data_IF_888109375725
#
_entry.id   IF_888109375725
#
_cell.length_a   1.000
_cell.length_b   1.000
_cell.length_c   1.000
_cell.angle_alpha   90.00
_cell.angle_beta   90.00
_cell.angle_gamma   90.00
#
_symmetry.space_group_name_H-M   'P 1'
#
loop_
_entity.id
_entity.type
_entity.pdbx_description
1 polymer ?
2 non-polymer ?
3 water ?
#
# COMPACT_ATOMS: atom_id res chain seq x y z
N UNK A 1 -2.64 6.22 -4.20
CA UNK A 1 -3.14 7.55 -3.67
C UNK A 1 -2.50 8.73 -4.41
N UNK A 2 -1.30 8.56 -4.96
CA UNK A 2 -0.51 9.57 -5.67
C UNK A 2 0.43 8.93 -6.67
N UNK A 3 1.31 9.74 -7.31
CA UNK A 3 2.15 9.29 -8.41
C UNK A 3 3.13 8.15 -8.03
N UNK A 4 3.57 8.08 -6.77
CA UNK A 4 4.44 6.98 -6.30
C UNK A 4 3.71 5.64 -6.37
N UNK A 5 2.48 5.64 -5.88
CA UNK A 5 1.64 4.42 -5.80
C UNK A 5 1.19 4.04 -7.22
N UNK A 6 0.98 5.03 -8.09
CA UNK A 6 0.58 4.79 -9.51
C UNK A 6 1.68 4.02 -10.26
N UNK A 7 2.93 4.45 -10.12
CA UNK A 7 4.07 3.75 -10.79
C UNK A 7 4.21 2.33 -10.22
N UNK A 8 4.21 2.21 -8.89
CA UNK A 8 4.29 0.92 -8.18
C UNK A 8 3.16 -0.01 -8.67
N UNK A 9 1.89 0.45 -8.73
CA UNK A 9 0.74 -0.40 -9.15
C UNK A 9 0.97 -0.89 -10.59
N UNK A 10 1.47 -0.04 -11.46
CA UNK A 10 1.71 -0.37 -12.88
C UNK A 10 2.72 -1.53 -12.98
N UNK A 11 3.76 -1.50 -12.16
CA UNK A 11 4.76 -2.62 -12.11
C UNK A 11 4.08 -3.87 -11.54
N UNK A 12 3.35 -3.77 -10.41
CA UNK A 12 2.80 -4.96 -9.74
C UNK A 12 1.79 -5.65 -10.67
N UNK A 13 0.93 -4.90 -11.36
CA UNK A 13 -0.19 -5.49 -12.14
C UNK A 13 0.31 -6.24 -13.38
N UNK A 14 1.48 -5.91 -13.94
CA UNK A 14 1.98 -6.59 -15.15
C UNK A 14 3.26 -7.40 -14.93
N UNK A 15 4.09 -7.07 -13.95
CA UNK A 15 5.45 -7.66 -13.88
C UNK A 15 5.69 -8.44 -12.57
N UNK A 16 4.66 -8.88 -11.87
CA UNK A 16 4.89 -9.77 -10.69
C UNK A 16 4.12 -11.06 -10.84
N UNK A 17 4.64 -12.09 -10.17
CA UNK A 17 4.00 -13.41 -10.00
C UNK A 17 4.21 -13.80 -8.53
N UNK A 18 3.40 -14.71 -8.04
CA UNK A 18 3.60 -15.34 -6.69
C UNK A 18 4.50 -16.58 -6.90
N UNK A 19 5.71 -16.58 -6.35
CA UNK A 19 6.64 -17.73 -6.43
C UNK A 19 6.59 -18.49 -5.11
N UNK A 20 6.51 -19.83 -5.15
CA UNK A 20 6.50 -20.67 -3.93
C UNK A 20 7.62 -21.71 -4.05
N UNK A 21 8.56 -21.71 -3.09
CA UNK A 21 9.63 -22.73 -2.98
C UNK A 21 9.35 -23.56 -1.72
N UNK A 22 10.28 -24.41 -1.30
CA UNK A 22 10.17 -25.13 -0.01
C UNK A 22 10.36 -24.16 1.16
N UNK A 23 10.84 -22.94 0.90
CA UNK A 23 11.10 -21.91 1.94
C UNK A 23 9.96 -20.88 2.01
N UNK A 24 8.88 -21.02 1.24
CA UNK A 24 7.65 -20.23 1.41
C UNK A 24 7.23 -19.51 0.13
N UNK A 25 6.28 -18.58 0.25
CA UNK A 25 5.75 -17.72 -0.82
C UNK A 25 6.51 -16.40 -0.85
N UNK A 26 6.89 -15.95 -2.04
CA UNK A 26 7.66 -14.72 -2.34
C UNK A 26 6.97 -13.94 -3.46
N UNK A 27 6.95 -12.62 -3.36
CA UNK A 27 6.76 -11.70 -4.51
C UNK A 27 7.95 -11.97 -5.42
N UNK A 28 7.70 -12.20 -6.71
CA UNK A 28 8.74 -12.38 -7.73
C UNK A 28 8.55 -11.36 -8.86
N UNK A 29 9.58 -10.56 -9.15
CA UNK A 29 9.57 -9.51 -10.21
C UNK A 29 10.04 -10.11 -11.53
N UNK A 30 9.19 -10.04 -12.55
CA UNK A 30 9.56 -10.42 -13.91
C UNK A 30 10.15 -9.23 -14.61
N UNK A 31 11.28 -9.42 -15.29
CA UNK A 31 12.07 -8.27 -15.82
C UNK A 31 11.94 -8.18 -17.34
N UNK A 32 12.07 -9.30 -18.07
CA UNK A 32 11.91 -9.36 -19.55
C UNK A 32 11.85 -10.84 -19.94
N UNK A 33 11.32 -11.14 -21.13
CA UNK A 33 11.18 -12.51 -21.68
C UNK A 33 10.68 -13.44 -20.55
N UNK A 34 11.45 -14.48 -20.17
CA UNK A 34 11.03 -15.44 -19.12
C UNK A 34 12.00 -15.29 -17.94
N UNK A 35 12.58 -14.12 -17.77
CA UNK A 35 13.64 -13.88 -16.76
C UNK A 35 13.03 -13.07 -15.59
N UNK A 36 13.17 -13.59 -14.37
CA UNK A 36 12.66 -12.96 -13.13
C UNK A 36 13.76 -12.95 -12.07
N UNK A 37 13.49 -12.25 -10.97
CA UNK A 37 14.41 -12.18 -9.79
C UNK A 37 13.67 -12.53 -8.51
N UNK A 38 14.44 -13.02 -7.54
CA UNK A 38 13.91 -13.50 -6.22
C UNK A 38 15.10 -13.46 -5.26
N UNK A 39 14.90 -13.19 -3.95
CA UNK A 39 16.00 -13.26 -2.99
C UNK A 39 16.66 -14.65 -3.01
N UNK A 40 17.98 -14.65 -2.92
CA UNK A 40 18.76 -15.91 -2.94
C UNK A 40 18.30 -16.85 -1.80
N UNK A 41 17.89 -16.34 -0.64
CA UNK A 41 17.41 -17.20 0.49
C UNK A 41 16.08 -17.91 0.21
N UNK A 42 15.42 -17.69 -0.93
CA UNK A 42 14.27 -18.50 -1.37
C UNK A 42 14.69 -19.94 -1.71
N UNK A 43 15.98 -20.18 -2.00
CA UNK A 43 16.60 -21.48 -2.35
C UNK A 43 15.87 -22.14 -3.54
N UNK A 44 15.91 -21.50 -4.72
CA UNK A 44 15.20 -21.99 -5.95
C UNK A 44 15.83 -23.34 -6.34
N UNK A 45 15.00 -24.35 -6.61
CA UNK A 45 15.45 -25.66 -7.13
C UNK A 45 15.16 -25.83 -8.62
N UNK A 46 15.02 -27.09 -9.06
CA UNK A 46 14.72 -27.51 -10.45
C UNK A 46 13.25 -27.23 -10.79
N UNK A 47 12.38 -27.24 -9.80
CA UNK A 47 10.91 -26.97 -9.93
C UNK A 47 10.53 -25.84 -8.97
N UNK A 48 9.66 -24.94 -9.42
CA UNK A 48 9.11 -23.85 -8.57
C UNK A 48 7.63 -23.72 -8.91
N UNK A 49 6.80 -23.24 -7.97
CA UNK A 49 5.39 -22.92 -8.26
C UNK A 49 5.26 -21.43 -8.54
N UNK A 50 4.61 -21.11 -9.65
CA UNK A 50 4.37 -19.73 -10.14
C UNK A 50 2.85 -19.59 -10.26
N UNK A 51 2.25 -18.71 -9.46
CA UNK A 51 0.77 -18.54 -9.39
C UNK A 51 0.14 -19.93 -9.28
N UNK A 52 0.68 -20.76 -8.39
CA UNK A 52 0.27 -22.15 -8.07
C UNK A 52 0.35 -23.11 -9.28
N UNK A 53 1.18 -22.85 -10.28
CA UNK A 53 1.42 -23.78 -11.41
C UNK A 53 2.84 -24.35 -11.31
N UNK A 54 2.95 -25.67 -11.46
CA UNK A 54 4.25 -26.39 -11.38
C UNK A 54 5.07 -25.94 -12.58
N UNK A 55 6.26 -25.36 -12.36
CA UNK A 55 7.06 -24.74 -13.44
C UNK A 55 8.49 -25.28 -13.39
N UNK A 56 9.01 -25.79 -14.49
CA UNK A 56 10.48 -26.08 -14.59
C UNK A 56 11.30 -24.80 -14.56
N UNK A 57 12.43 -24.87 -13.89
CA UNK A 57 13.42 -23.80 -13.83
C UNK A 57 14.48 -24.13 -14.89
N UNK A 58 14.59 -23.34 -15.96
CA UNK A 58 15.57 -23.55 -17.05
C UNK A 58 16.96 -23.08 -16.63
N UNK A 59 17.08 -22.07 -15.80
CA UNK A 59 18.40 -21.65 -15.26
C UNK A 59 18.21 -20.82 -14.01
N UNK A 60 19.17 -20.85 -13.10
CA UNK A 60 19.10 -19.99 -11.89
C UNK A 60 20.54 -19.61 -11.51
N UNK A 61 20.77 -18.34 -11.19
CA UNK A 61 22.11 -17.83 -10.92
C UNK A 61 22.06 -16.88 -9.74
N UNK A 62 22.72 -17.29 -8.67
CA UNK A 62 22.90 -16.48 -7.44
C UNK A 62 24.06 -15.50 -7.67
N UNK A 63 23.76 -14.20 -7.74
CA UNK A 63 24.73 -13.15 -8.14
C UNK A 63 25.71 -12.87 -6.98
N UNK A 64 26.96 -12.63 -7.33
CA UNK A 64 28.01 -12.08 -6.43
C UNK A 64 28.71 -10.91 -7.13
N UNK A 65 29.22 -9.94 -6.39
CA UNK A 65 29.97 -8.82 -7.00
C UNK A 65 31.40 -9.28 -7.33
N UNK A 66 32.22 -8.39 -7.89
CA UNK A 66 33.56 -8.82 -8.35
C UNK A 66 34.53 -8.95 -7.16
N UNK A 67 34.17 -8.52 -5.95
CA UNK A 67 34.93 -8.89 -4.71
C UNK A 67 34.54 -10.29 -4.23
N UNK A 68 33.70 -11.01 -4.99
CA UNK A 68 33.16 -12.35 -4.62
C UNK A 68 32.34 -12.25 -3.32
N UNK A 69 31.55 -11.19 -3.17
CA UNK A 69 30.61 -11.03 -2.04
C UNK A 69 29.16 -11.23 -2.51
N UNK A 70 28.35 -11.92 -1.71
CA UNK A 70 26.89 -12.14 -1.91
C UNK A 70 26.18 -10.83 -2.30
N UNK A 71 25.29 -10.87 -3.29
CA UNK A 71 24.37 -9.73 -3.62
C UNK A 71 22.92 -10.05 -3.24
N UNK A 72 22.61 -11.31 -2.88
CA UNK A 72 21.29 -11.79 -2.35
C UNK A 72 20.21 -11.73 -3.44
N UNK A 73 20.59 -11.53 -4.71
CA UNK A 73 19.65 -11.64 -5.87
C UNK A 73 19.94 -12.96 -6.58
N UNK A 74 18.90 -13.74 -6.89
CA UNK A 74 18.95 -14.90 -7.81
C UNK A 74 18.16 -14.54 -9.07
N UNK A 75 18.78 -14.68 -10.23
CA UNK A 75 18.11 -14.50 -11.56
C UNK A 75 17.64 -15.88 -11.98
N UNK A 76 16.36 -15.99 -12.29
CA UNK A 76 15.70 -17.26 -12.65
C UNK A 76 15.14 -17.14 -14.05
N UNK A 77 15.33 -18.18 -14.85
CA UNK A 77 14.67 -18.31 -16.17
C UNK A 77 13.64 -19.44 -16.06
N UNK A 78 12.38 -19.10 -16.37
CA UNK A 78 11.18 -19.93 -16.10
C UNK A 78 10.74 -20.59 -17.40
N UNK A 79 10.46 -21.88 -17.35
CA UNK A 79 9.80 -22.60 -18.48
C UNK A 79 8.31 -22.24 -18.52
N UNK A 80 8.02 -21.00 -18.89
CA UNK A 80 6.65 -20.43 -18.95
C UNK A 80 6.25 -20.17 -20.41
N UNK A 81 4.96 -20.26 -20.73
CA UNK A 81 4.46 -20.13 -22.12
C UNK A 81 4.20 -18.68 -22.48
N UNK A 82 4.64 -17.73 -21.66
CA UNK A 82 4.28 -16.30 -21.79
C UNK A 82 5.46 -15.44 -21.32
N UNK A 83 5.73 -14.34 -22.02
CA UNK A 83 6.83 -13.40 -21.72
C UNK A 83 6.30 -12.30 -20.80
N UNK A 84 7.17 -11.74 -19.98
CA UNK A 84 6.94 -10.49 -19.20
C UNK A 84 7.12 -9.28 -20.13
N UNK A 85 6.37 -8.21 -19.83
CA UNK A 85 6.63 -6.87 -20.39
C UNK A 85 8.08 -6.52 -20.07
N UNK A 86 8.83 -5.99 -21.03
CA UNK A 86 10.26 -5.69 -20.83
C UNK A 86 10.33 -4.37 -20.04
N UNK A 87 10.86 -4.40 -18.82
CA UNK A 87 10.95 -3.21 -17.91
C UNK A 87 12.42 -2.88 -17.65
N UNK A 88 13.35 -3.37 -18.46
CA UNK A 88 14.79 -3.08 -18.24
C UNK A 88 15.08 -1.58 -18.27
N UNK A 89 14.34 -0.76 -19.02
CA UNK A 89 14.59 0.69 -19.20
C UNK A 89 14.18 1.46 -17.93
N UNK A 90 13.55 0.81 -16.95
CA UNK A 90 13.20 1.46 -15.67
C UNK A 90 14.31 1.16 -14.63
N UNK A 91 15.33 0.37 -14.98
CA UNK A 91 16.36 -0.02 -13.99
C UNK A 91 17.46 1.03 -13.95
N UNK A 92 17.96 1.37 -12.76
CA UNK A 92 19.07 2.32 -12.66
C UNK A 92 20.37 1.72 -13.20
N UNK A 93 21.23 2.58 -13.73
CA UNK A 93 22.55 2.12 -14.24
C UNK A 93 23.60 2.07 -13.13
N UNK A 94 23.50 2.94 -12.11
CA UNK A 94 24.52 3.06 -11.03
C UNK A 94 23.90 2.92 -9.64
N UNK A 95 24.76 2.64 -8.64
CA UNK A 95 24.41 2.69 -7.20
C UNK A 95 24.03 4.15 -6.89
N UNK A 96 22.98 4.39 -6.10
CA UNK A 96 22.49 5.76 -5.79
C UNK A 96 21.63 5.72 -4.52
N UNK A 97 21.36 6.90 -3.95
CA UNK A 97 20.36 7.14 -2.88
C UNK A 97 19.09 7.65 -3.58
N UNK A 98 17.93 7.54 -2.93
CA UNK A 98 16.64 7.95 -3.56
C UNK A 98 15.70 8.56 -2.53
N UNK A 99 14.82 9.44 -3.01
CA UNK A 99 13.76 10.04 -2.16
C UNK A 99 12.47 9.25 -2.34
N UNK A 100 11.59 9.29 -1.35
CA UNK A 100 10.17 8.93 -1.57
C UNK A 100 10.11 7.61 -2.37
N UNK A 101 10.36 6.46 -1.74
CA UNK A 101 10.08 5.13 -2.36
C UNK A 101 8.82 4.43 -1.79
N UNK A 102 8.30 3.47 -2.56
CA UNK A 102 7.20 2.53 -2.22
C UNK A 102 7.72 1.09 -2.32
N UNK A 103 7.46 0.28 -1.29
CA UNK A 103 7.70 -1.20 -1.27
C UNK A 103 6.36 -1.85 -1.53
N UNK A 104 6.29 -2.69 -2.57
CA UNK A 104 5.02 -3.33 -3.03
C UNK A 104 5.15 -4.87 -2.97
N UNK A 105 4.15 -5.52 -2.37
CA UNK A 105 4.15 -6.98 -2.07
C UNK A 105 2.83 -7.55 -2.59
N UNK A 106 2.88 -8.76 -3.12
CA UNK A 106 1.65 -9.50 -3.48
C UNK A 106 1.87 -10.99 -3.23
N UNK A 107 1.31 -11.50 -2.13
CA UNK A 107 1.23 -12.95 -1.82
C UNK A 107 -0.20 -13.31 -1.35
N UNK A 108 -0.48 -14.60 -1.16
CA UNK A 108 -1.65 -15.16 -0.40
C UNK A 108 -1.91 -14.38 0.90
N UNK A 109 -0.87 -14.21 1.70
CA UNK A 109 -0.89 -13.56 3.04
C UNK A 109 -1.12 -12.04 2.90
N UNK A 110 -0.44 -11.37 1.97
CA UNK A 110 -0.45 -9.89 1.78
C UNK A 110 -0.70 -9.54 0.32
N UNK A 111 -1.95 -9.67 -0.16
CA UNK A 111 -2.30 -9.18 -1.48
C UNK A 111 -2.41 -7.64 -1.54
N UNK A 112 -1.98 -7.06 -2.67
CA UNK A 112 -2.27 -5.65 -3.06
C UNK A 112 -1.75 -4.73 -1.96
N UNK A 113 -0.57 -5.02 -1.42
CA UNK A 113 0.07 -4.25 -0.34
C UNK A 113 1.09 -3.28 -0.90
N UNK A 114 1.02 -2.01 -0.44
CA UNK A 114 1.87 -0.89 -0.87
C UNK A 114 2.25 -0.09 0.38
N UNK A 115 3.54 0.01 0.69
CA UNK A 115 4.07 0.69 1.91
C UNK A 115 4.92 1.88 1.47
N UNK A 116 4.60 3.11 1.92
CA UNK A 116 5.43 4.27 1.62
C UNK A 116 6.59 4.29 2.62
N UNK A 117 7.78 3.82 2.18
CA UNK A 117 8.90 3.60 3.12
C UNK A 117 9.76 4.87 3.23
N UNK A 118 9.57 5.87 2.36
CA UNK A 118 10.26 7.17 2.45
C UNK A 118 11.64 7.14 1.76
N UNK A 119 12.61 7.84 2.35
CA UNK A 119 13.99 8.05 1.82
C UNK A 119 14.79 6.73 1.85
N UNK A 120 15.59 6.50 0.81
CA UNK A 120 16.37 5.25 0.66
C UNK A 120 17.86 5.58 0.63
N UNK A 121 18.62 5.04 1.58
CA UNK A 121 20.09 5.27 1.68
C UNK A 121 20.83 4.16 0.94
N UNK A 122 21.83 4.51 0.15
CA UNK A 122 22.88 3.57 -0.31
C UNK A 122 23.67 3.15 0.92
N UNK A 123 23.28 2.06 1.57
CA UNK A 123 23.87 1.58 2.84
C UNK A 123 25.19 0.87 2.56
N UNK A 124 25.24 0.04 1.51
CA UNK A 124 26.43 -0.72 1.09
C UNK A 124 26.53 -2.06 1.78
N UNK A 125 27.46 -2.18 2.73
CA UNK A 125 27.76 -3.45 3.42
C UNK A 125 26.74 -3.70 4.54
N UNK A 126 26.22 -4.93 4.57
CA UNK A 126 25.29 -5.46 5.61
C UNK A 126 25.62 -6.93 5.86
N UNK A 127 25.75 -7.29 7.13
CA UNK A 127 25.75 -8.69 7.60
C UNK A 127 24.29 -9.11 7.68
N UNK A 128 23.82 -9.82 6.66
CA UNK A 128 22.41 -10.18 6.45
C UNK A 128 22.21 -11.65 6.82
N UNK A 129 21.52 -11.94 7.92
CA UNK A 129 21.43 -13.29 8.51
C UNK A 129 22.79 -13.99 8.61
N UNK A 130 23.84 -13.27 9.00
CA UNK A 130 25.20 -13.86 9.08
C UNK A 130 26.00 -13.91 7.77
N UNK A 131 25.45 -13.50 6.61
CA UNK A 131 26.18 -13.50 5.30
C UNK A 131 26.59 -12.08 4.91
N UNK A 132 27.91 -11.80 4.73
CA UNK A 132 28.35 -10.51 4.24
C UNK A 132 27.67 -10.25 2.89
N UNK A 133 27.07 -9.08 2.72
CA UNK A 133 26.27 -8.73 1.52
C UNK A 133 26.59 -7.30 1.11
N UNK A 134 26.69 -7.03 -0.21
CA UNK A 134 26.99 -5.69 -0.74
C UNK A 134 25.76 -5.12 -1.46
N UNK A 135 25.82 -3.86 -1.81
CA UNK A 135 24.82 -3.15 -2.66
C UNK A 135 23.45 -3.13 -1.97
N UNK A 136 23.46 -2.94 -0.64
CA UNK A 136 22.22 -2.89 0.18
C UNK A 136 21.70 -1.45 0.23
N UNK A 137 20.39 -1.32 -0.01
CA UNK A 137 19.56 -0.09 0.20
C UNK A 137 18.88 -0.22 1.57
N UNK A 138 18.70 0.89 2.30
CA UNK A 138 18.06 0.88 3.65
C UNK A 138 16.96 1.94 3.71
N UNK A 139 15.83 1.58 4.34
CA UNK A 139 14.68 2.48 4.55
C UNK A 139 14.20 2.31 6.00
N UNK A 140 13.78 3.43 6.62
CA UNK A 140 13.35 3.48 8.04
C UNK A 140 11.88 3.13 8.11
N UNK A 141 11.57 1.86 7.82
CA UNK A 141 10.23 1.29 7.99
C UNK A 141 10.39 -0.07 8.65
N UNK A 142 9.57 -0.37 9.68
CA UNK A 142 9.62 -1.67 10.35
C UNK A 142 8.93 -2.74 9.50
N UNK A 143 9.61 -3.21 8.46
CA UNK A 143 9.15 -4.35 7.59
C UNK A 143 9.11 -5.67 8.39
N UNK A 144 8.26 -6.59 7.95
CA UNK A 144 7.99 -7.88 8.63
C UNK A 144 8.19 -9.07 7.67
N UNK A 145 8.22 -10.28 8.24
CA UNK A 145 8.17 -11.56 7.51
C UNK A 145 6.96 -11.60 6.56
N UNK A 146 7.20 -12.05 5.33
CA UNK A 146 6.23 -12.18 4.22
C UNK A 146 6.46 -11.14 3.12
N UNK A 147 7.33 -10.14 3.37
CA UNK A 147 7.61 -8.99 2.48
C UNK A 147 8.87 -9.25 1.63
N UNK A 148 9.62 -10.33 1.85
CA UNK A 148 10.84 -10.57 1.02
C UNK A 148 10.42 -10.80 -0.45
N UNK A 149 11.17 -10.22 -1.37
CA UNK A 149 10.88 -10.21 -2.82
C UNK A 149 10.05 -8.98 -3.21
N UNK A 150 9.53 -8.26 -2.21
CA UNK A 150 8.80 -6.98 -2.43
C UNK A 150 9.55 -6.07 -3.36
N UNK A 151 8.87 -5.33 -4.21
CA UNK A 151 9.51 -4.49 -5.24
C UNK A 151 9.65 -3.08 -4.69
N UNK A 152 10.85 -2.52 -4.77
CA UNK A 152 11.11 -1.13 -4.30
C UNK A 152 11.16 -0.22 -5.53
N UNK A 153 10.30 0.79 -5.58
CA UNK A 153 10.21 1.72 -6.72
C UNK A 153 10.23 3.19 -6.22
N UNK A 154 10.65 4.08 -7.11
CA UNK A 154 10.35 5.52 -7.11
C UNK A 154 9.48 5.78 -8.35
N UNK A 155 8.96 7.00 -8.51
CA UNK A 155 8.33 7.40 -9.80
C UNK A 155 9.40 7.23 -10.89
N UNK A 156 9.15 6.31 -11.80
CA UNK A 156 9.96 6.15 -13.00
C UNK A 156 11.07 5.13 -12.84
N UNK A 157 11.44 4.66 -11.63
CA UNK A 157 12.56 3.66 -11.52
C UNK A 157 12.19 2.46 -10.62
N UNK A 158 12.57 1.25 -11.06
CA UNK A 158 12.53 0.00 -10.23
C UNK A 158 13.93 -0.18 -9.65
N UNK A 159 14.13 -0.08 -8.35
CA UNK A 159 15.50 0.13 -7.78
C UNK A 159 15.97 -1.07 -6.95
N UNK A 160 15.09 -1.94 -6.49
CA UNK A 160 15.57 -3.09 -5.68
C UNK A 160 14.49 -4.07 -5.28
N UNK A 161 14.88 -5.16 -4.61
CA UNK A 161 13.91 -6.11 -4.03
C UNK A 161 14.24 -6.28 -2.54
N UNK A 162 13.19 -6.34 -1.73
CA UNK A 162 13.28 -6.43 -0.26
C UNK A 162 13.94 -7.74 0.16
N UNK A 163 14.99 -7.72 0.99
CA UNK A 163 15.64 -9.00 1.37
C UNK A 163 15.69 -9.21 2.90
N UNK A 164 15.40 -8.23 3.74
CA UNK A 164 15.24 -8.46 5.20
C UNK A 164 15.12 -7.17 6.00
N UNK A 165 15.23 -7.28 7.33
CA UNK A 165 15.05 -6.11 8.21
C UNK A 165 15.45 -6.44 9.64
N UNK A 166 15.46 -5.45 10.52
CA UNK A 166 15.96 -5.63 11.90
C UNK A 166 14.84 -5.26 12.89
N UNK A 167 13.63 -4.99 12.40
CA UNK A 167 12.53 -4.59 13.30
C UNK A 167 12.25 -3.11 13.27
N UNK A 168 13.25 -2.25 13.02
CA UNK A 168 13.14 -0.77 12.86
C UNK A 168 13.34 -0.37 11.39
N UNK A 169 14.23 -1.08 10.71
CA UNK A 169 14.71 -0.74 9.34
C UNK A 169 14.46 -1.92 8.39
N UNK A 170 14.24 -1.62 7.11
CA UNK A 170 14.18 -2.65 6.07
C UNK A 170 15.33 -2.51 5.09
N UNK A 171 15.68 -3.61 4.43
CA UNK A 171 16.86 -3.71 3.53
C UNK A 171 16.45 -4.32 2.19
N UNK A 172 16.97 -3.74 1.08
CA UNK A 172 16.72 -4.25 -0.28
C UNK A 172 18.07 -4.42 -1.00
N UNK A 173 18.15 -5.44 -1.83
CA UNK A 173 19.26 -5.62 -2.79
C UNK A 173 18.99 -4.72 -4.00
N UNK A 174 19.98 -3.98 -4.45
CA UNK A 174 19.88 -3.14 -5.68
C UNK A 174 19.60 -4.01 -6.89
N UNK A 175 18.77 -3.48 -7.79
CA UNK A 175 18.70 -3.93 -9.20
C UNK A 175 19.45 -2.89 -10.05
N UNK A 176 20.35 -3.39 -10.88
CA UNK A 176 21.07 -2.56 -11.88
C UNK A 176 20.78 -3.10 -13.29
N UNK A 177 20.77 -2.21 -14.27
CA UNK A 177 20.55 -2.52 -15.72
C UNK A 177 21.55 -3.58 -16.18
N UNK A 178 22.81 -3.48 -15.73
CA UNK A 178 23.90 -4.39 -16.19
C UNK A 178 23.66 -5.83 -15.74
N UNK A 179 22.73 -6.13 -14.83
CA UNK A 179 22.48 -7.54 -14.43
C UNK A 179 21.69 -8.26 -15.53
N UNK A 180 21.01 -7.54 -16.44
CA UNK A 180 19.99 -8.14 -17.34
C UNK A 180 20.28 -7.87 -18.82
N UNK A 181 21.53 -7.53 -19.15
CA UNK A 181 22.00 -7.47 -20.55
C UNK A 181 21.96 -8.91 -21.08
N UNK A 182 21.33 -9.14 -22.24
CA UNK A 182 21.00 -10.49 -22.78
C UNK A 182 22.04 -10.86 -23.85
N UNK B 2 -1.30 -10.06 10.12
CA UNK B 2 -2.28 -10.66 11.06
C UNK B 2 -3.63 -10.93 10.40
N UNK B 3 -4.71 -11.16 11.20
CA UNK B 3 -6.09 -10.95 10.75
C UNK B 3 -6.43 -9.45 10.56
N UNK B 4 -5.43 -8.57 10.74
CA UNK B 4 -5.49 -7.15 10.37
C UNK B 4 -5.86 -6.99 8.91
N UNK B 5 -5.29 -7.82 8.02
CA UNK B 5 -5.55 -7.80 6.55
C UNK B 5 -6.91 -8.39 6.19
N UNK B 6 -7.34 -9.48 6.83
CA UNK B 6 -8.72 -10.00 6.69
C UNK B 6 -9.71 -8.87 7.01
N UNK B 7 -9.49 -8.16 8.11
CA UNK B 7 -10.48 -7.15 8.57
C UNK B 7 -10.54 -6.01 7.53
N UNK B 8 -9.38 -5.53 7.08
CA UNK B 8 -9.33 -4.45 6.05
C UNK B 8 -10.05 -4.91 4.76
N UNK B 9 -9.76 -6.13 4.31
CA UNK B 9 -10.44 -6.69 3.11
C UNK B 9 -11.95 -6.73 3.32
N UNK B 10 -12.44 -7.19 4.47
CA UNK B 10 -13.88 -7.38 4.71
C UNK B 10 -14.57 -6.03 4.56
N UNK B 11 -13.95 -4.99 5.13
CA UNK B 11 -14.50 -3.60 5.11
C UNK B 11 -14.42 -3.06 3.66
N UNK B 12 -13.30 -3.31 2.96
CA UNK B 12 -13.14 -2.93 1.53
C UNK B 12 -14.28 -3.55 0.72
N UNK B 13 -14.44 -4.87 0.82
CA UNK B 13 -15.37 -5.67 -0.03
C UNK B 13 -16.84 -5.27 0.15
N UNK B 14 -17.35 -5.14 1.37
CA UNK B 14 -18.80 -4.92 1.61
C UNK B 14 -19.15 -3.45 1.89
N UNK B 15 -18.19 -2.59 2.32
CA UNK B 15 -18.51 -1.24 2.87
C UNK B 15 -17.83 -0.09 2.11
N UNK B 16 -17.08 -0.35 1.05
CA UNK B 16 -16.33 0.73 0.37
C UNK B 16 -16.87 0.87 -1.05
N UNK B 17 -17.19 2.09 -1.48
CA UNK B 17 -17.63 2.41 -2.86
C UNK B 17 -16.83 3.59 -3.40
N UNK B 18 -16.89 3.76 -4.72
CA UNK B 18 -16.23 4.89 -5.43
C UNK B 18 -17.26 6.02 -5.48
N UNK B 19 -16.96 7.17 -4.87
CA UNK B 19 -17.83 8.38 -4.94
C UNK B 19 -17.19 9.40 -5.89
N UNK B 20 -17.96 9.92 -6.84
CA UNK B 20 -17.45 10.98 -7.74
C UNK B 20 -18.31 12.23 -7.57
N UNK B 21 -17.70 13.31 -7.09
CA UNK B 21 -18.33 14.66 -6.94
C UNK B 21 -17.80 15.56 -8.05
N UNK B 22 -18.11 16.86 -8.01
CA UNK B 22 -17.54 17.87 -8.96
C UNK B 22 -16.01 17.87 -8.84
N UNK B 23 -15.42 17.44 -7.71
CA UNK B 23 -13.95 17.55 -7.49
C UNK B 23 -13.20 16.29 -7.91
N UNK B 24 -13.88 15.24 -8.36
CA UNK B 24 -13.25 13.98 -8.75
C UNK B 24 -13.63 12.80 -7.85
N UNK B 25 -12.81 11.75 -7.81
CA UNK B 25 -13.18 10.47 -7.16
C UNK B 25 -12.60 10.41 -5.74
N UNK B 26 -13.39 9.88 -4.82
CA UNK B 26 -13.04 9.65 -3.39
C UNK B 26 -13.44 8.22 -2.98
N UNK B 27 -12.62 7.62 -2.12
CA UNK B 27 -13.00 6.38 -1.40
C UNK B 27 -14.13 6.77 -0.43
N UNK B 28 -15.28 6.11 -0.51
CA UNK B 28 -16.42 6.41 0.39
C UNK B 28 -16.73 5.17 1.25
N UNK B 29 -17.00 5.37 2.54
CA UNK B 29 -17.31 4.28 3.48
C UNK B 29 -18.80 4.29 3.77
N UNK B 30 -19.48 3.21 3.38
CA UNK B 30 -20.86 2.99 3.83
C UNK B 30 -20.87 2.49 5.28
N UNK B 31 -21.78 3.02 6.09
CA UNK B 31 -21.76 2.70 7.54
C UNK B 31 -22.95 1.81 7.92
N UNK B 32 -24.15 2.17 7.50
CA UNK B 32 -25.37 1.35 7.71
C UNK B 32 -26.46 1.88 6.79
N UNK B 33 -27.50 1.10 6.53
CA UNK B 33 -28.66 1.52 5.70
C UNK B 33 -28.14 2.22 4.43
N UNK B 34 -28.54 3.47 4.17
CA UNK B 34 -28.04 4.28 3.02
C UNK B 34 -27.17 5.47 3.51
N UNK B 35 -26.52 5.30 4.65
CA UNK B 35 -25.71 6.35 5.32
C UNK B 35 -24.24 6.03 5.09
N UNK B 36 -23.51 7.00 4.53
CA UNK B 36 -22.07 6.87 4.18
C UNK B 36 -21.32 8.10 4.70
N UNK B 37 -19.99 8.06 4.65
CA UNK B 37 -19.13 9.23 5.03
C UNK B 37 -18.08 9.45 3.95
N UNK B 38 -17.69 10.70 3.83
CA UNK B 38 -16.70 11.18 2.83
C UNK B 38 -16.01 12.40 3.42
N UNK B 39 -14.75 12.72 3.06
CA UNK B 39 -14.19 13.98 3.53
C UNK B 39 -14.99 15.22 3.13
N UNK B 40 -15.04 16.23 3.99
CA UNK B 40 -15.87 17.44 3.71
C UNK B 40 -15.34 18.15 2.46
N UNK B 41 -14.03 18.09 2.22
CA UNK B 41 -13.38 18.74 1.05
C UNK B 41 -13.82 18.12 -0.29
N UNK B 42 -14.52 17.00 -0.30
CA UNK B 42 -15.08 16.42 -1.54
C UNK B 42 -16.17 17.34 -2.14
N UNK B 43 -16.76 18.27 -1.40
CA UNK B 43 -17.80 19.20 -1.93
C UNK B 43 -19.01 18.44 -2.51
N UNK B 44 -19.67 17.64 -1.67
CA UNK B 44 -20.88 16.87 -2.04
C UNK B 44 -21.99 17.87 -2.44
N UNK B 45 -22.66 17.60 -3.56
CA UNK B 45 -23.77 18.39 -4.10
C UNK B 45 -25.11 17.69 -3.88
N UNK B 46 -26.05 17.93 -4.78
CA UNK B 46 -27.41 17.34 -4.76
C UNK B 46 -27.35 15.96 -5.42
N UNK B 47 -26.41 15.77 -6.36
CA UNK B 47 -26.22 14.49 -7.10
C UNK B 47 -24.77 14.04 -6.92
N UNK B 48 -24.57 12.74 -6.79
CA UNK B 48 -23.22 12.11 -6.72
C UNK B 48 -23.26 10.85 -7.56
N UNK B 49 -22.12 10.41 -8.07
CA UNK B 49 -21.99 9.09 -8.72
C UNK B 49 -21.43 8.10 -7.71
N UNK B 50 -22.09 6.95 -7.58
CA UNK B 50 -21.65 5.83 -6.68
C UNK B 50 -21.36 4.66 -7.61
N UNK B 51 -20.11 4.21 -7.66
CA UNK B 51 -19.64 3.16 -8.62
C UNK B 51 -20.22 3.48 -10.01
N UNK B 52 -20.11 4.76 -10.43
CA UNK B 52 -20.45 5.27 -11.78
C UNK B 52 -21.97 5.36 -11.97
N UNK B 53 -22.77 5.19 -10.92
CA UNK B 53 -24.27 5.25 -10.97
C UNK B 53 -24.71 6.61 -10.39
N UNK B 54 -25.36 7.44 -11.22
CA UNK B 54 -25.95 8.76 -10.85
C UNK B 54 -26.92 8.54 -9.68
N UNK B 55 -26.72 9.21 -8.54
CA UNK B 55 -27.44 8.95 -7.25
C UNK B 55 -27.83 10.28 -6.61
N UNK B 56 -29.09 10.44 -6.19
CA UNK B 56 -29.53 11.65 -5.46
C UNK B 56 -29.02 11.57 -4.02
N UNK B 57 -28.43 12.66 -3.53
CA UNK B 57 -28.05 12.81 -2.10
C UNK B 57 -29.26 13.44 -1.39
N UNK B 58 -29.94 12.67 -0.54
CA UNK B 58 -31.15 13.17 0.20
C UNK B 58 -30.72 14.15 1.28
N UNK B 59 -29.58 13.91 1.93
CA UNK B 59 -29.11 14.77 3.04
C UNK B 59 -27.58 14.73 3.10
N UNK B 60 -26.97 15.87 3.43
CA UNK B 60 -25.51 15.95 3.67
C UNK B 60 -25.33 16.81 4.92
N UNK B 61 -24.46 16.36 5.85
CA UNK B 61 -24.14 17.09 7.09
C UNK B 61 -22.62 17.19 7.27
N UNK B 62 -22.07 18.40 7.23
CA UNK B 62 -20.63 18.66 7.47
C UNK B 62 -20.43 18.71 8.98
N UNK B 63 -19.91 17.62 9.56
CA UNK B 63 -19.90 17.44 11.03
C UNK B 63 -18.97 18.46 11.71
N UNK B 64 -19.43 18.93 12.87
CA UNK B 64 -18.70 19.82 13.79
C UNK B 64 -18.91 19.29 15.22
N UNK B 65 -18.00 19.53 16.14
CA UNK B 65 -18.16 19.04 17.52
C UNK B 65 -18.91 20.09 18.35
N UNK B 66 -19.06 19.84 19.64
CA UNK B 66 -19.83 20.76 20.54
C UNK B 66 -19.03 22.05 20.82
N UNK B 67 -17.76 22.11 20.45
CA UNK B 67 -16.98 23.37 20.51
C UNK B 67 -17.23 24.20 19.24
N UNK B 68 -18.07 23.69 18.35
CA UNK B 68 -18.40 24.34 17.05
C UNK B 68 -17.15 24.35 16.17
N UNK B 69 -16.35 23.28 16.18
CA UNK B 69 -15.10 23.15 15.39
C UNK B 69 -15.28 22.03 14.34
N UNK B 70 -14.79 22.29 13.12
CA UNK B 70 -14.81 21.38 11.97
C UNK B 70 -14.21 20.05 12.38
N UNK B 71 -14.82 18.96 11.91
CA UNK B 71 -14.27 17.58 12.01
C UNK B 71 -13.83 17.01 10.63
N UNK B 72 -14.17 17.66 9.52
CA UNK B 72 -13.76 17.28 8.15
C UNK B 72 -14.46 15.99 7.67
N UNK B 73 -15.54 15.55 8.34
CA UNK B 73 -16.37 14.37 7.94
C UNK B 73 -17.73 14.90 7.47
N UNK B 74 -18.19 14.44 6.32
CA UNK B 74 -19.57 14.72 5.84
C UNK B 74 -20.32 13.40 5.82
N UNK B 75 -21.46 13.34 6.51
CA UNK B 75 -22.35 12.16 6.51
C UNK B 75 -23.36 12.43 5.39
N UNK B 76 -23.59 11.46 4.52
CA UNK B 76 -24.59 11.58 3.43
C UNK B 76 -25.60 10.47 3.59
N UNK B 77 -26.85 10.75 3.23
CA UNK B 77 -27.94 9.77 3.05
C UNK B 77 -28.21 9.66 1.56
N UNK B 78 -28.05 8.46 0.99
CA UNK B 78 -28.12 8.23 -0.47
C UNK B 78 -29.50 7.66 -0.84
N UNK B 79 -30.04 8.09 -1.98
CA UNK B 79 -31.28 7.51 -2.57
C UNK B 79 -30.92 6.30 -3.44
N UNK B 80 -30.73 5.13 -2.84
CA UNK B 80 -30.37 3.89 -3.58
C UNK B 80 -30.99 2.68 -2.87
N UNK B 81 -31.17 1.59 -3.60
CA UNK B 81 -31.87 0.38 -3.09
C UNK B 81 -30.94 -0.42 -2.19
N UNK B 82 -29.66 -0.50 -2.47
CA UNK B 82 -28.75 -1.35 -1.68
C UNK B 82 -28.67 -0.80 -0.25
N UNK B 83 -28.41 -1.69 0.70
CA UNK B 83 -28.22 -1.37 2.12
C UNK B 83 -26.76 -1.70 2.47
N UNK B 84 -26.03 -0.80 3.12
CA UNK B 84 -24.66 -1.11 3.62
C UNK B 84 -24.74 -2.06 4.81
N UNK B 85 -23.91 -3.08 4.78
CA UNK B 85 -23.71 -3.99 5.95
C UNK B 85 -23.38 -3.11 7.16
N UNK B 86 -24.11 -3.23 8.27
CA UNK B 86 -23.94 -2.36 9.47
C UNK B 86 -22.56 -2.62 10.09
N UNK B 87 -21.78 -1.57 10.33
CA UNK B 87 -20.44 -1.65 10.97
C UNK B 87 -20.33 -0.66 12.14
N UNK B 88 -21.45 -0.11 12.64
CA UNK B 88 -21.45 0.86 13.77
C UNK B 88 -20.78 0.27 15.00
N UNK B 89 -20.90 -1.04 15.22
CA UNK B 89 -20.32 -1.70 16.40
C UNK B 89 -18.80 -1.83 16.26
N UNK B 90 -18.20 -1.51 15.10
CA UNK B 90 -16.72 -1.52 14.96
C UNK B 90 -16.13 -0.12 15.14
N UNK B 91 -16.96 0.90 15.40
CA UNK B 91 -16.49 2.29 15.62
C UNK B 91 -16.09 2.53 17.08
N UNK B 92 -14.92 3.12 17.36
CA UNK B 92 -14.52 3.48 18.74
C UNK B 92 -15.49 4.47 19.42
N UNK B 93 -15.66 4.35 20.73
CA UNK B 93 -16.49 5.29 21.52
C UNK B 93 -15.74 6.61 21.78
N UNK B 94 -14.42 6.54 21.95
CA UNK B 94 -13.61 7.73 22.36
C UNK B 94 -12.33 7.85 21.53
N UNK B 95 -11.66 8.99 21.66
CA UNK B 95 -10.36 9.29 21.00
C UNK B 95 -9.28 8.37 21.58
N UNK B 96 -8.36 7.83 20.78
CA UNK B 96 -7.34 6.86 21.26
C UNK B 96 -6.15 6.82 20.30
N UNK B 97 -5.04 6.27 20.78
CA UNK B 97 -3.86 5.88 19.94
C UNK B 97 -4.07 4.42 19.54
N UNK B 98 -3.41 4.00 18.47
CA UNK B 98 -3.56 2.63 17.92
C UNK B 98 -2.24 2.15 17.31
N UNK B 99 -2.14 0.82 17.15
CA UNK B 99 -0.96 0.13 16.57
C UNK B 99 -1.37 -0.64 15.31
N UNK B 100 -0.37 -0.87 14.45
CA UNK B 100 -0.44 -1.65 13.18
C UNK B 100 -1.82 -1.43 12.52
N UNK B 101 -1.99 -0.23 11.95
CA UNK B 101 -3.20 0.24 11.21
C UNK B 101 -2.98 0.12 9.70
N UNK B 102 -4.05 -0.15 8.94
CA UNK B 102 -4.04 -0.24 7.45
C UNK B 102 -4.95 0.87 6.89
N UNK B 103 -4.48 1.54 5.82
CA UNK B 103 -5.26 2.58 5.10
C UNK B 103 -5.61 1.93 3.77
N UNK B 104 -6.91 1.86 3.46
CA UNK B 104 -7.45 1.09 2.32
C UNK B 104 -8.16 2.04 1.33
N UNK B 105 -7.59 2.16 0.13
CA UNK B 105 -7.98 3.12 -0.96
C UNK B 105 -8.78 2.36 -2.02
N UNK B 106 -9.84 2.97 -2.55
CA UNK B 106 -10.68 2.37 -3.61
C UNK B 106 -11.23 3.45 -4.55
N UNK B 107 -10.59 3.61 -5.71
CA UNK B 107 -11.06 4.48 -6.83
C UNK B 107 -10.86 3.78 -8.19
N UNK B 108 -11.33 4.36 -9.31
CA UNK B 108 -11.07 3.81 -10.68
C UNK B 108 -9.58 3.73 -10.97
N UNK B 109 -8.78 4.70 -10.49
CA UNK B 109 -7.31 4.77 -10.70
C UNK B 109 -6.59 3.84 -9.73
N UNK B 110 -7.10 3.68 -8.50
CA UNK B 110 -6.47 2.84 -7.43
C UNK B 110 -7.49 1.86 -6.85
N UNK B 111 -7.88 0.77 -7.55
CA UNK B 111 -8.86 -0.16 -7.03
C UNK B 111 -8.22 -1.11 -6.01
N UNK B 112 -8.90 -1.39 -4.90
CA UNK B 112 -8.40 -2.45 -3.97
C UNK B 112 -6.90 -2.25 -3.57
N UNK B 113 -6.47 -1.06 -3.07
CA UNK B 113 -5.07 -0.77 -2.64
C UNK B 113 -4.97 -0.71 -1.10
N UNK B 114 -4.10 -1.53 -0.48
CA UNK B 114 -3.93 -1.62 0.99
C UNK B 114 -2.56 -1.04 1.36
N UNK B 115 -2.56 -0.05 2.25
CA UNK B 115 -1.33 0.69 2.64
C UNK B 115 -1.12 0.58 4.13
N UNK B 116 -0.28 -0.36 4.62
CA UNK B 116 0.04 -0.42 6.04
C UNK B 116 0.73 0.88 6.43
N UNK B 117 0.26 1.55 7.48
CA UNK B 117 0.90 2.80 7.99
C UNK B 117 1.52 2.57 9.40
N UNK B 118 1.08 1.55 10.13
CA UNK B 118 1.64 1.20 11.44
C UNK B 118 1.06 2.02 12.58
N UNK B 119 1.90 2.76 13.27
CA UNK B 119 1.52 3.46 14.53
C UNK B 119 0.67 4.70 14.21
N UNK B 120 -0.41 4.87 14.94
CA UNK B 120 -1.37 5.99 14.77
C UNK B 120 -1.47 6.72 16.10
N UNK B 121 -1.20 8.02 16.07
CA UNK B 121 -1.23 8.91 17.26
C UNK B 121 -2.53 9.71 17.29
N UNK B 122 -3.19 9.77 18.45
CA UNK B 122 -4.23 10.78 18.76
C UNK B 122 -3.57 12.16 18.80
N UNK B 123 -3.64 12.89 17.69
CA UNK B 123 -2.88 14.13 17.42
C UNK B 123 -3.72 15.33 17.88
N UNK B 124 -5.04 15.27 17.69
CA UNK B 124 -6.00 16.31 18.13
C UNK B 124 -6.21 17.43 17.12
N UNK B 125 -5.61 18.61 17.36
CA UNK B 125 -5.85 19.87 16.62
C UNK B 125 -4.97 19.91 15.37
N UNK B 126 -5.52 20.29 14.23
CA UNK B 126 -4.74 20.49 12.98
C UNK B 126 -5.37 21.63 12.20
N UNK B 127 -4.53 22.52 11.67
CA UNK B 127 -5.02 23.58 10.77
C UNK B 127 -4.97 23.01 9.37
N UNK B 128 -6.12 22.52 8.89
CA UNK B 128 -6.20 21.77 7.61
C UNK B 128 -6.76 22.66 6.49
N UNK B 129 -5.92 23.03 5.52
CA UNK B 129 -6.34 23.95 4.43
C UNK B 129 -6.87 25.26 4.98
N UNK B 130 -6.30 25.75 6.09
CA UNK B 130 -6.73 27.02 6.72
C UNK B 130 -7.93 26.87 7.65
N UNK B 131 -8.49 25.68 7.77
CA UNK B 131 -9.62 25.44 8.69
C UNK B 131 -9.14 24.71 9.96
N UNK B 132 -9.33 25.33 11.14
CA UNK B 132 -9.07 24.62 12.41
C UNK B 132 -9.97 23.38 12.48
N UNK B 133 -9.36 22.21 12.73
CA UNK B 133 -10.02 20.89 12.70
C UNK B 133 -9.68 20.11 13.98
N UNK B 134 -10.63 19.39 14.55
CA UNK B 134 -10.43 18.56 15.75
C UNK B 134 -10.41 17.07 15.39
N UNK B 135 -10.08 16.26 16.39
CA UNK B 135 -10.15 14.77 16.34
C UNK B 135 -9.35 14.21 15.18
N UNK B 136 -8.12 14.69 14.98
CA UNK B 136 -7.19 14.19 13.94
C UNK B 136 -6.28 13.06 14.49
N UNK B 137 -6.25 11.95 13.75
CA UNK B 137 -5.27 10.83 13.89
C UNK B 137 -4.08 11.12 12.96
N UNK B 138 -2.86 10.87 13.44
CA UNK B 138 -1.64 11.04 12.61
C UNK B 138 -0.85 9.72 12.49
N UNK B 139 -0.30 9.49 11.29
CA UNK B 139 0.61 8.37 10.97
C UNK B 139 1.73 8.87 10.06
N UNK B 140 2.84 8.14 10.05
CA UNK B 140 3.92 8.38 9.08
C UNK B 140 3.36 8.20 7.68
N UNK B 141 3.69 9.09 6.73
CA UNK B 141 3.19 8.99 5.33
C UNK B 141 4.14 9.78 4.43
N UNK B 142 5.38 9.30 4.25
CA UNK B 142 6.44 10.09 3.63
C UNK B 142 6.36 10.13 2.11
N UNK B 143 5.30 10.74 1.59
CA UNK B 143 4.94 10.72 0.15
C UNK B 143 3.93 11.85 -0.08
N UNK B 144 3.81 12.35 -1.31
CA UNK B 144 2.74 13.33 -1.64
C UNK B 144 1.61 12.52 -2.27
N UNK B 145 0.47 12.54 -1.60
CA UNK B 145 -0.79 11.88 -2.00
C UNK B 145 -1.74 12.96 -2.54
N UNK B 146 -2.63 12.59 -3.44
CA UNK B 146 -3.78 13.44 -3.79
C UNK B 146 -4.92 13.28 -2.79
N UNK B 147 -6.11 13.70 -3.20
CA UNK B 147 -7.31 13.95 -2.34
C UNK B 147 -8.15 12.70 -2.04
N UNK B 148 -7.95 11.56 -2.72
CA UNK B 148 -9.03 10.57 -2.86
C UNK B 148 -9.31 9.89 -1.50
N UNK B 149 -8.34 9.93 -0.58
CA UNK B 149 -8.48 9.42 0.80
C UNK B 149 -8.67 7.93 0.86
N UNK B 150 -9.31 7.43 1.94
CA UNK B 150 -9.22 6.00 2.27
C UNK B 150 -9.65 5.72 3.70
N UNK B 151 -9.88 4.47 3.97
CA UNK B 151 -10.45 4.00 5.27
C UNK B 151 -9.33 3.45 6.13
N UNK B 152 -9.22 3.94 7.36
CA UNK B 152 -8.17 3.47 8.32
C UNK B 152 -8.77 2.45 9.28
N UNK B 153 -8.22 1.24 9.33
CA UNK B 153 -8.67 0.14 10.20
C UNK B 153 -7.51 -0.43 11.03
N UNK B 154 -7.86 -1.06 12.15
CA UNK B 154 -6.99 -1.99 12.91
C UNK B 154 -7.70 -3.35 12.92
N UNK B 155 -7.14 -4.36 13.58
CA UNK B 155 -7.94 -5.59 13.88
C UNK B 155 -9.14 -5.19 14.74
N UNK B 156 -10.36 -5.42 14.25
CA UNK B 156 -11.59 -5.23 15.01
C UNK B 156 -12.10 -3.81 15.04
N UNK B 157 -11.46 -2.83 14.39
CA UNK B 157 -11.95 -1.42 14.50
C UNK B 157 -11.80 -0.62 13.21
N UNK B 158 -12.83 0.17 12.91
CA UNK B 158 -12.80 1.18 11.81
C UNK B 158 -12.59 2.54 12.49
N UNK B 159 -11.39 3.12 12.35
CA UNK B 159 -11.02 4.26 13.25
C UNK B 159 -11.13 5.60 12.56
N UNK B 160 -11.08 5.69 11.22
CA UNK B 160 -11.03 7.02 10.61
C UNK B 160 -11.01 7.01 9.09
N UNK B 161 -11.12 8.20 8.51
CA UNK B 161 -10.97 8.37 7.05
C UNK B 161 -9.84 9.37 6.77
N UNK B 162 -8.98 9.08 5.79
CA UNK B 162 -7.83 9.95 5.44
C UNK B 162 -8.33 11.31 4.89
N UNK B 163 -7.80 12.40 5.42
CA UNK B 163 -8.27 13.76 4.97
C UNK B 163 -7.13 14.63 4.46
N UNK B 164 -5.86 14.23 4.63
CA UNK B 164 -4.74 15.04 4.14
C UNK B 164 -3.37 14.60 4.64
N UNK B 165 -2.39 15.45 4.39
CA UNK B 165 -0.97 15.15 4.68
C UNK B 165 -0.04 16.28 4.31
N UNK B 166 1.22 16.18 4.72
CA UNK B 166 2.19 17.29 4.56
C UNK B 166 3.48 16.77 3.92
N UNK B 167 3.45 15.60 3.27
CA UNK B 167 4.60 14.91 2.63
C UNK B 167 5.47 14.11 3.58
N UNK B 168 5.35 14.28 4.92
CA UNK B 168 6.02 13.45 5.95
C UNK B 168 5.03 12.64 6.78
N UNK B 169 3.90 13.26 7.12
CA UNK B 169 2.81 12.71 7.97
C UNK B 169 1.51 12.69 7.17
N UNK B 170 0.63 11.75 7.49
CA UNK B 170 -0.73 11.64 6.97
C UNK B 170 -1.74 11.81 8.11
N UNK B 171 -2.91 12.35 7.79
CA UNK B 171 -3.92 12.74 8.80
C UNK B 171 -5.27 12.18 8.43
N UNK B 172 -5.98 11.64 9.42
CA UNK B 172 -7.32 11.05 9.27
C UNK B 172 -8.28 11.67 10.30
N UNK B 173 -9.53 11.88 9.89
CA UNK B 173 -10.62 12.30 10.80
C UNK B 173 -11.10 11.04 11.54
N UNK B 174 -11.26 11.09 12.87
CA UNK B 174 -11.76 9.97 13.67
C UNK B 174 -13.22 9.69 13.27
N UNK B 175 -13.58 8.41 13.27
CA UNK B 175 -14.99 7.97 13.33
C UNK B 175 -15.28 7.54 14.77
N UNK B 176 -16.38 8.04 15.32
CA UNK B 176 -16.85 7.66 16.68
C UNK B 176 -18.27 7.11 16.58
N UNK B 177 -18.57 6.16 17.47
CA UNK B 177 -19.89 5.48 17.60
C UNK B 177 -21.02 6.51 17.70
N UNK B 178 -20.82 7.59 18.45
CA UNK B 178 -21.91 8.56 18.75
C UNK B 178 -22.30 9.34 17.49
N UNK B 179 -21.50 9.34 16.42
CA UNK B 179 -21.86 10.09 15.19
C UNK B 179 -23.08 9.50 14.46
N UNK B 180 -23.41 8.23 14.69
CA UNK B 180 -24.41 7.42 13.93
C UNK B 180 -25.49 6.78 14.82
N UNK B 181 -25.70 7.24 16.05
CA UNK B 181 -26.71 6.63 16.99
C UNK B 181 -28.10 7.25 16.76
X LIG C 1 -0.15 -5.20 8.99
X LIG C 1 1.49 -2.04 10.23
X LIG C 1 0.65 -4.13 9.23
X LIG C 1 2.40 -2.71 9.55
X LIG C 1 3.76 -2.12 9.63
X LIG C 1 1.99 -3.93 8.92
X LIG C 1 2.77 -4.76 8.07
X LIG C 1 0.31 -6.35 8.23
X LIG C 1 -1.52 -5.26 9.51
X LIG C 1 -1.61 -5.58 11.00
X LIG C 1 -2.59 -5.22 11.65
X LIG C 1 -0.59 -6.24 11.52
X LIG C 1 0.06 -2.83 10.17
X LIG C 1 3.33 -5.48 7.38
#
# INVERSE_FOLDING_TARGET
>A
MGPGFDFAQAIMKKNTVIARTEKGEFTMLGVYDRVAVIPTHASVGEIIYINDVETRVLDACALRDLTDTNLEITIVKLDRNQKFRDIRHFLPRCEDDYNDAVLSVHTSKFPNMYIPVGQVTNYGFLNLGGTPTHRILMYNFPTRAGQCGGVVTTTGKVIGIHVGGNGAQGFAAMLLHSYFTD
>B
MGPGFDFAQAIMKKNTVIARTEKGEFTMLGVYDRVAVIPTHASVGEIIYINDVETRVLDACALRDLTDTNLEITIVKLDRNQKFRDIRHFLPRCEDDYNDAVLSVHTSKFPNMYIPVGQVTNYGFLNLGGTPTHRILMYNFPTRAGQCGGVVTTTGKVIGIHVGGNGAQGFAAMLLHSYFTD
>C hetero
1 LRF N1 N3 C4 C5 C6 C7 C8 C1 C2 C3 O1 N2 S1 N4
#
